data_IF_248602312703
#
_entry.id   IF_248602312703
#
_cell.length_a   1.000
_cell.length_b   1.000
_cell.length_c   1.000
_cell.angle_alpha   90.00
_cell.angle_beta   90.00
_cell.angle_gamma   90.00
#
_symmetry.space_group_name_H-M   'P 1'
#
loop_
_entity.id
_entity.type
_entity.pdbx_description
1 polymer ?
#
# COMPACT_ATOMS: atom_id res chain seq x y z
N UNK A 1 -12.22 12.04 24.21
CA UNK A 1 -12.03 13.22 24.99
C UNK A 1 -12.00 12.50 26.53
N UNK A 2 -10.79 12.49 27.23
CA UNK A 2 -10.06 12.01 28.00
C UNK A 2 -11.10 12.35 29.40
N UNK A 3 -10.78 14.17 30.01
CA UNK A 3 -11.39 14.14 30.76
C UNK A 3 -12.98 13.89 31.13
N UNK A 4 -13.76 13.32 29.83
CA UNK A 4 -15.12 13.06 29.89
C UNK A 4 -15.13 11.35 30.40
N UNK A 5 -14.46 11.06 29.46
CA UNK A 5 -13.77 9.20 30.19
C UNK A 5 -13.90 9.07 31.40
N UNK A 6 -12.69 9.79 32.32
CA UNK A 6 -12.73 9.85 33.33
C UNK A 6 -13.40 10.22 34.31
N UNK A 7 -14.52 11.56 33.90
CA UNK A 7 -15.74 11.77 34.76
C UNK A 7 -16.56 10.60 34.39
N UNK A 8 -17.40 9.91 33.54
CA UNK A 8 -17.69 9.28 33.91
C UNK A 8 -16.77 7.64 34.64
N UNK A 9 -16.03 7.70 34.32
CA UNK A 9 -15.17 6.11 35.51
C UNK A 9 -15.40 6.60 36.99
N UNK A 10 -15.45 8.05 36.97
CA UNK A 10 -15.53 8.48 38.64
C UNK A 10 -16.94 8.05 38.95
N UNK A 11 -17.98 8.34 38.28
CA UNK A 11 -19.58 8.59 38.69
C UNK A 11 -19.61 7.04 38.67
N UNK A 12 -19.38 6.21 37.62
CA UNK A 12 -19.38 4.59 37.85
C UNK A 12 -18.79 4.07 39.09
N UNK A 13 -17.74 4.34 39.73
CA UNK A 13 -17.15 4.20 40.92
C UNK A 13 -17.89 4.37 42.04
N UNK A 14 -17.99 5.67 41.92
CA UNK A 14 -18.86 6.27 43.46
C UNK A 14 -20.40 5.63 43.02
N UNK A 15 -20.60 5.00 42.10
CA UNK A 15 -21.81 4.25 41.89
C UNK A 15 -22.29 2.89 42.65
N UNK A 16 -20.76 2.21 43.27
CA UNK A 16 -20.28 0.77 43.96
C UNK A 16 -20.13 1.47 45.38
N UNK A 17 -19.83 2.77 45.57
CA UNK A 17 -19.74 2.63 47.20
C UNK A 17 -20.79 3.03 48.17
N UNK A 18 -20.96 2.78 49.00
CA UNK A 18 -22.65 3.24 49.85
C UNK A 18 -22.06 4.07 50.53
N UNK A 19 -20.95 4.75 50.60
CA UNK A 19 -20.65 6.48 51.43
C UNK A 19 -20.37 7.33 49.89
N UNK A 20 -20.81 8.69 50.33
CA UNK A 20 -19.97 9.67 49.63
C UNK A 20 -18.74 9.93 49.91
N UNK A 21 -17.75 9.55 49.12
CA UNK A 21 -16.54 9.11 49.00
C UNK A 21 -15.83 10.49 47.78
N UNK A 22 -14.97 11.09 47.98
CA UNK A 22 -14.41 12.32 47.36
C UNK A 22 -13.14 11.73 46.63
N UNK A 23 -13.15 11.53 45.49
CA UNK A 23 -11.79 10.97 44.78
C UNK A 23 -10.34 12.12 44.59
N UNK A 24 -9.70 12.09 45.24
CA UNK A 24 -8.39 13.20 45.47
C UNK A 24 -7.64 12.54 44.16
N UNK A 25 -6.63 13.36 43.80
CA UNK A 25 -5.60 13.60 43.13
C UNK A 25 -4.17 12.38 43.62
N UNK A 26 -4.28 12.28 44.86
CA UNK A 26 -3.51 11.44 45.40
C UNK A 26 -4.14 9.92 45.91
N UNK A 27 -5.06 9.71 45.73
CA UNK A 27 -5.98 8.15 45.66
C UNK A 27 -5.16 7.27 44.80
N UNK A 28 -4.92 5.77 45.20
CA UNK A 28 -4.38 5.51 44.52
C UNK A 28 -5.20 4.42 43.37
N UNK A 29 -6.93 4.55 44.04
CA UNK A 29 -7.89 4.03 43.03
C UNK A 29 -7.78 5.91 41.93
N UNK A 30 -7.73 6.72 42.08
CA UNK A 30 -8.01 7.70 40.85
C UNK A 30 -7.14 7.51 39.94
N UNK A 31 -5.58 7.23 40.32
CA UNK A 31 -4.12 6.54 39.34
C UNK A 31 -4.65 5.47 38.45
N UNK A 32 -5.81 4.53 39.06
CA UNK A 32 -6.22 3.74 38.35
C UNK A 32 -7.30 3.79 37.16
N UNK A 33 -8.33 4.85 37.84
CA UNK A 33 -9.65 5.40 36.67
C UNK A 33 -8.32 6.39 35.73
N UNK A 34 -8.14 7.09 35.66
CA UNK A 34 -6.88 7.74 34.88
C UNK A 34 -6.20 6.92 33.68
N UNK A 35 -5.59 5.61 34.27
CA UNK A 35 -4.99 4.53 33.35
C UNK A 35 -6.01 4.12 32.71
N UNK A 36 -7.22 3.94 32.95
CA UNK A 36 -8.22 3.03 32.46
C UNK A 36 -9.22 3.44 31.27
N UNK A 37 -9.11 4.84 31.68
CA UNK A 37 -9.89 6.17 30.98
C UNK A 37 -8.68 6.40 29.62
N UNK A 38 -7.81 6.39 29.89
CA UNK A 38 -6.46 6.73 29.28
C UNK A 38 -6.20 5.26 27.67
N UNK A 39 -6.66 4.43 28.07
CA UNK A 39 -6.66 3.35 27.78
C UNK A 39 -7.63 2.80 26.70
N UNK A 40 -9.05 3.46 27.54
CA UNK A 40 -10.22 3.23 26.71
C UNK A 40 -10.59 4.43 25.33
N UNK A 41 -9.77 5.40 25.53
CA UNK A 41 -9.55 6.91 24.71
C UNK A 41 -8.70 6.08 23.57
N UNK A 42 -7.66 5.41 23.45
CA UNK A 42 -6.69 5.04 22.89
C UNK A 42 -7.54 3.45 21.75
N UNK A 43 -8.35 2.87 22.72
CA UNK A 43 -8.99 1.68 22.38
C UNK A 43 -10.07 2.44 21.41
N UNK A 44 -10.75 2.79 21.84
CA UNK A 44 -12.08 3.81 20.73
C UNK A 44 -11.44 4.35 19.31
N UNK A 45 -10.05 5.10 19.88
CA UNK A 45 -9.67 5.45 18.44
C UNK A 45 -9.21 4.10 17.64
N UNK A 46 -8.47 3.27 17.91
CA UNK A 46 -8.03 2.08 16.93
C UNK A 46 -9.25 1.25 16.17
N UNK A 47 -10.70 1.17 17.21
CA UNK A 47 -11.70 0.37 16.55
C UNK A 47 -11.89 1.59 15.92
N UNK A 48 -12.12 2.77 15.85
CA UNK A 48 -12.83 3.68 14.87
C UNK A 48 -11.73 3.88 13.16
N UNK A 49 -10.84 3.66 13.61
CA UNK A 49 -9.71 3.76 12.54
C UNK A 49 -9.80 2.24 11.89
N UNK A 50 -10.31 1.22 12.30
CA UNK A 50 -10.17 -0.23 12.15
C UNK A 50 -11.46 -0.41 11.63
N UNK A 51 -12.77 0.09 11.69
CA UNK A 51 -13.79 0.72 11.20
C UNK A 51 -13.53 1.24 10.04
N UNK A 52 -12.93 2.27 9.96
CA UNK A 52 -12.80 3.21 8.57
C UNK A 52 -12.01 2.56 7.75
N UNK A 53 -11.27 1.49 7.97
CA UNK A 53 -10.25 0.93 7.11
C UNK A 53 -11.34 -0.60 6.31
N UNK A 54 -12.34 -0.26 6.82
CA UNK A 54 -13.49 -1.43 5.97
C UNK A 54 -14.28 -0.67 4.98
N UNK A 55 -14.43 0.49 5.12
CA UNK A 55 -15.22 1.48 3.96
C UNK A 55 -14.77 2.41 2.88
N UNK A 56 -15.00 1.81 1.79
CA UNK A 56 -14.61 2.40 0.47
C UNK A 56 -14.11 3.79 0.76
N UNK A 57 -14.91 4.57 1.19
CA UNK A 57 -14.75 6.35 1.47
C UNK A 57 -13.44 6.42 2.24
N UNK A 58 -13.28 5.60 3.16
CA UNK A 58 -11.84 6.22 4.15
C UNK A 58 -10.93 4.94 3.98
N UNK A 59 -11.23 3.82 3.91
CA UNK A 59 -9.85 3.09 3.59
C UNK A 59 -8.90 2.94 2.34
N UNK A 60 -7.80 3.05 2.89
CA UNK A 60 -6.62 3.63 2.18
C UNK A 60 -5.37 2.00 2.08
N UNK A 61 -4.68 2.36 1.07
CA UNK A 61 -3.62 1.22 0.84
C UNK A 61 -3.87 -0.07 0.92
N UNK A 62 -3.70 -0.55 1.34
CA UNK A 62 -4.09 -2.31 1.28
C UNK A 62 -5.14 -2.32 2.21
N UNK A 63 -5.91 -1.58 2.80
CA UNK A 63 -7.68 -1.62 3.29
C UNK A 63 -8.12 -1.29 2.07
N UNK A 64 -7.82 -0.33 1.40
CA UNK A 64 -8.64 0.06 0.01
C UNK A 64 -8.29 -0.95 -0.95
N UNK A 65 -7.42 -1.61 -1.33
CA UNK A 65 -7.14 -2.78 -1.90
C UNK A 65 -8.25 -4.16 -1.79
N UNK A 66 -8.21 -4.34 -0.66
CA UNK A 66 -9.18 -5.08 0.04
C UNK A 66 -10.43 -4.69 0.14
N UNK A 67 -10.79 -3.75 0.46
CA UNK A 67 -12.23 -3.36 0.14
C UNK A 67 -12.92 -3.37 -1.11
N UNK A 68 -11.75 -3.05 -2.27
CA UNK A 68 -12.19 -3.21 -3.34
C UNK A 68 -12.62 -4.58 -4.12
N UNK A 69 -11.66 -5.26 -3.94
CA UNK A 69 -11.32 -6.41 -3.81
C UNK A 69 -12.89 -7.21 -3.71
N UNK A 70 -12.82 -7.41 -2.31
CA UNK A 70 -14.15 -8.07 -1.74
C UNK A 70 -15.39 -7.59 -2.32
N UNK A 71 -15.25 -6.23 -2.32
CA UNK A 71 -16.98 -5.45 -2.38
C UNK A 71 -17.42 -5.42 -4.12
N UNK A 72 -16.11 -5.39 -5.03
CA UNK A 72 -16.43 -5.10 -5.98
C UNK A 72 -15.42 -6.13 -7.26
N UNK A 73 -15.38 -6.81 -6.70
CA UNK A 73 -14.14 -8.20 -7.59
C UNK A 73 -13.58 -7.19 -8.31
N UNK A 74 -12.48 -5.88 -8.28
CA UNK A 74 -11.93 -5.11 -8.56
C UNK A 74 -10.58 -5.62 -8.30
N UNK A 75 -9.41 -5.50 -8.59
CA UNK A 75 -7.78 -5.48 -8.14
C UNK A 75 -7.20 -4.69 -9.16
N UNK A 76 -6.44 -4.40 -7.97
CA UNK A 76 -5.03 -2.86 -8.65
C UNK A 76 -4.39 -3.79 -9.23
N UNK A 77 -4.07 -3.07 -10.37
CA UNK A 77 -2.73 -3.56 -11.31
C UNK A 77 -1.72 -3.06 -11.21
N UNK A 78 -0.37 -4.11 -11.02
CA UNK A 78 0.98 -3.88 -10.34
C UNK A 78 1.65 -2.83 -12.01
N UNK A 79 2.17 -1.60 -11.20
CA UNK A 79 3.02 -0.87 -11.92
C UNK A 79 4.00 -2.07 -13.24
N UNK A 80 3.90 -1.41 -14.17
CA UNK A 80 4.90 -1.89 -15.66
C UNK A 80 5.68 -1.31 -15.82
N UNK A 81 7.03 -1.55 -16.16
CA UNK A 81 8.02 -0.71 -16.81
C UNK A 81 7.37 -0.10 -18.01
N UNK A 82 7.56 0.87 -18.33
CA UNK A 82 7.17 1.79 -19.57
C UNK A 82 7.74 0.87 -20.78
N UNK A 83 7.03 0.74 -22.09
CA UNK A 83 7.63 0.03 -23.41
C UNK A 83 7.85 0.96 -24.60
N UNK A 84 9.06 0.36 -25.12
CA UNK A 84 9.09 1.49 -26.48
C UNK A 84 9.03 -0.15 -27.76
N UNK A 85 8.67 1.01 -28.61
CA UNK A 85 8.86 0.39 -30.02
C UNK A 85 9.80 0.77 -30.46
N UNK A 86 10.90 -0.13 -31.06
CA UNK A 86 12.46 0.56 -31.66
C UNK A 86 12.53 -0.59 -32.96
N UNK A 87 13.53 0.15 -33.88
CA UNK A 87 13.59 -0.68 -35.53
C UNK A 87 15.25 -1.07 -34.80
N UNK A 88 15.66 -2.38 -35.30
CA UNK A 88 16.84 -2.36 -35.30
C UNK A 88 16.90 -2.45 -37.33
N UNK A 89 17.74 -1.75 -36.90
CA UNK A 89 18.71 -1.71 -38.88
C UNK A 89 20.48 -2.32 -39.00
N UNK A 90 20.56 -3.33 -39.67
CA UNK A 90 21.96 -4.01 -40.06
C UNK A 90 22.46 -2.91 -40.78
N UNK A 91 23.77 -2.73 -40.86
CA UNK A 91 24.42 -1.88 -41.45
C UNK A 91 24.89 -2.25 -42.93
N UNK A 92 24.90 -3.60 -42.87
CA UNK A 92 25.07 -4.76 -43.93
C UNK A 92 23.73 -5.63 -44.19
N UNK A 93 23.59 -5.72 -45.49
CA UNK A 93 22.92 -7.18 -46.11
C UNK A 93 23.34 -8.53 -45.68
N UNK A 94 22.86 -8.72 -44.52
CA UNK A 94 23.20 -10.28 -44.91
C UNK A 94 23.23 -11.45 -45.12
N UNK A 95 23.35 -12.57 -45.50
CA UNK A 95 22.97 -13.93 -46.18
C UNK A 95 23.02 -15.06 -45.48
N UNK A 96 22.68 -14.73 -43.97
CA UNK A 96 21.81 -15.63 -42.95
C UNK A 96 21.03 -14.47 -42.28
N UNK A 97 20.09 -15.77 -41.33
CA UNK A 97 19.61 -14.70 -40.29
C UNK A 97 19.71 -13.92 -39.12
N UNK A 98 19.63 -13.05 -38.19
CA UNK A 98 20.12 -12.56 -37.39
C UNK A 98 18.94 -12.68 -36.56
N UNK A 99 19.36 -13.45 -35.30
CA UNK A 99 18.56 -13.58 -34.15
C UNK A 99 19.13 -12.47 -33.28
N UNK A 100 18.15 -11.51 -32.58
CA UNK A 100 18.01 -10.73 -31.13
C UNK A 100 16.93 -11.57 -29.91
N UNK A 101 17.55 -12.12 -28.87
CA UNK A 101 17.06 -12.87 -28.37
C UNK A 101 16.50 -11.82 -27.51
N UNK A 102 15.24 -12.56 -26.31
CA UNK A 102 14.69 -12.83 -25.83
C UNK A 102 15.46 -12.07 -24.53
N UNK A 103 15.36 -11.20 -23.55
CA UNK A 103 16.18 -10.59 -23.07
C UNK A 103 17.43 -10.00 -23.16
N UNK A 104 17.90 -9.92 -24.34
CA UNK A 104 18.77 -8.23 -24.65
C UNK A 104 18.79 -7.15 -24.24
N UNK A 105 19.63 -6.59 -23.23
CA UNK A 105 20.10 -5.50 -22.55
C UNK A 105 20.65 -4.43 -23.18
N UNK A 106 19.93 -3.29 -23.59
CA UNK A 106 20.33 -2.21 -23.85
C UNK A 106 20.05 -1.19 -23.20
N UNK A 107 21.42 -0.24 -23.74
CA UNK A 107 21.26 1.02 -22.59
C UNK A 107 21.48 1.87 -23.54
N UNK A 108 21.19 3.38 -23.00
CA UNK A 108 21.13 4.85 -23.50
C UNK A 108 22.44 5.28 -22.93
N UNK A 109 22.74 6.55 -23.52
CA UNK A 109 23.91 7.57 -22.80
C UNK A 109 23.80 7.83 -21.20
N UNK A 110 22.80 7.76 -20.60
CA UNK A 110 22.68 7.93 -19.56
C UNK A 110 22.65 6.59 -18.70
N UNK A 111 22.99 5.42 -19.21
CA UNK A 111 22.67 4.33 -18.44
C UNK A 111 21.04 4.06 -17.94
N UNK A 112 19.77 4.05 -18.44
CA UNK A 112 19.08 3.76 -18.59
C UNK A 112 18.98 2.21 -18.91
N UNK A 113 18.85 1.11 -18.49
CA UNK A 113 18.40 -0.02 -19.08
C UNK A 113 17.31 -0.27 -19.62
N UNK A 114 17.08 -1.28 -21.12
CA UNK A 114 15.97 -1.81 -21.44
C UNK A 114 16.16 -3.22 -22.35
N UNK A 115 15.13 -4.04 -21.75
CA UNK A 115 15.02 -5.46 -22.01
C UNK A 115 14.30 -5.49 -23.19
N UNK A 116 14.43 -6.41 -24.44
CA UNK A 116 14.14 -6.87 -25.23
C UNK A 116 12.97 -7.92 -24.91
N UNK A 117 11.68 -7.92 -25.18
CA UNK A 117 10.28 -8.44 -24.52
C UNK A 117 10.42 -10.02 -24.96
N UNK A 118 10.53 -9.97 -26.13
CA UNK A 118 10.30 -10.96 -27.84
C UNK A 118 11.69 -11.36 -28.05
N UNK A 119 12.01 -12.04 -28.91
CA UNK A 119 13.13 -12.45 -29.56
C UNK A 119 12.83 -11.92 -31.19
N UNK A 120 13.54 -11.31 -31.60
CA UNK A 120 13.56 -10.47 -32.93
C UNK A 120 14.01 -10.95 -33.56
N UNK A 121 13.76 -11.64 -34.94
CA UNK A 121 14.73 -12.15 -36.58
C UNK A 121 14.56 -11.21 -37.42
N UNK A 122 15.90 -10.60 -38.26
CA UNK A 122 15.73 -10.38 -38.94
C UNK A 122 16.29 -11.45 -40.20
N UNK A 123 15.44 -11.34 -41.05
CA UNK A 123 15.73 -12.46 -42.05
C UNK A 123 17.04 -12.14 -43.27
N UNK A 124 17.50 -13.15 -43.85
CA UNK A 124 18.66 -13.18 -44.51
C UNK A 124 17.62 -12.04 -45.87
N UNK A 125 18.46 -11.18 -46.26
CA UNK A 125 18.39 -10.09 -47.01
C UNK A 125 17.63 -9.32 -46.71
N UNK A 126 17.19 -9.13 -45.28
CA UNK A 126 16.38 -8.22 -44.72
C UNK A 126 17.13 -7.25 -43.79
N UNK A 127 17.04 -5.71 -43.77
CA UNK A 127 18.30 -4.89 -43.02
C UNK A 127 16.99 -4.69 -41.77
N UNK A 128 16.14 -4.72 -41.67
CA UNK A 128 15.11 -3.48 -40.40
C UNK A 128 14.40 -5.14 -40.30
N UNK A 129 14.24 -4.99 -38.54
CA UNK A 129 12.88 -5.50 -37.69
C UNK A 129 12.63 -4.64 -36.25
N UNK A 130 11.38 -4.83 -36.41
CA UNK A 130 10.88 -4.28 -35.09
C UNK A 130 10.45 -5.10 -34.11
N UNK A 131 11.37 -4.38 -32.58
CA UNK A 131 11.00 -4.78 -31.14
C UNK A 131 10.59 -4.37 -30.04
N UNK A 132 10.26 -4.70 -29.38
CA UNK A 132 9.88 -3.84 -27.93
C UNK A 132 10.30 -3.97 -26.92
N UNK A 133 10.97 -2.96 -26.69
CA UNK A 133 11.74 -3.13 -25.32
C UNK A 133 11.18 -2.53 -23.60
#
# INVERSE_FOLDING_TARGET
DYEKLLKAYEELFKSFLKDNVELLESDPFKAILEALAYREMIIRARINESIKATYLHYAKGSDLDNVVANGYLIQRLKGVKPTAKVEFELNTLLTYDVIIPKGAIFSNEKADLATLKEEVVIKKGQSKAQGIL
#
